data_IF_252701274045
#
_entry.id   IF_252701274045
#
_cell.length_a   1.000
_cell.length_b   1.000
_cell.length_c   1.000
_cell.angle_alpha   90.00
_cell.angle_beta   90.00
_cell.angle_gamma   90.00
#
_symmetry.space_group_name_H-M   'P 1'
#
loop_
_entity.id
_entity.type
_entity.pdbx_description
1 polymer ?
#
# COMPACT_ATOMS: atom_id res chain seq x y z
N UNK A 1 -44.47 24.29 45.32
CA UNK A 1 -43.23 24.98 44.45
C UNK A 1 -42.85 23.21 44.22
N UNK A 2 -42.26 23.51 42.91
CA UNK A 2 -42.53 22.35 42.06
C UNK A 2 -41.18 21.39 42.37
N UNK A 3 -41.07 19.85 42.08
CA UNK A 3 -40.45 18.96 42.53
C UNK A 3 -39.43 18.58 40.85
N UNK A 4 -38.54 19.03 40.30
CA UNK A 4 -37.76 18.89 38.88
C UNK A 4 -36.97 17.48 39.05
N UNK A 5 -37.41 16.14 38.44
CA UNK A 5 -36.26 15.41 38.30
C UNK A 5 -34.70 15.79 37.53
N UNK A 6 -34.35 15.65 37.79
CA UNK A 6 -32.77 15.81 37.37
C UNK A 6 -32.41 14.40 36.60
N UNK A 7 -33.08 14.54 35.29
CA UNK A 7 -32.53 13.70 34.45
C UNK A 7 -31.02 13.78 34.33
N UNK A 8 -30.65 12.69 34.50
CA UNK A 8 -28.71 12.08 34.26
C UNK A 8 -29.09 11.32 32.93
N UNK A 9 -28.75 12.36 32.09
CA UNK A 9 -28.43 11.75 30.53
C UNK A 9 -26.74 11.39 30.56
N UNK A 10 -26.92 10.30 30.93
CA UNK A 10 -25.21 9.54 30.65
C UNK A 10 -25.32 9.42 29.08
N UNK A 11 -24.74 10.89 28.43
CA UNK A 11 -23.90 10.78 27.28
C UNK A 11 -23.02 9.27 27.15
N UNK A 12 -22.89 8.48 26.69
CA UNK A 12 -21.87 7.61 26.69
C UNK A 12 -21.04 8.13 25.25
N UNK A 13 -19.89 8.95 25.15
CA UNK A 13 -19.23 9.12 23.85
C UNK A 13 -18.59 8.27 23.81
N UNK A 14 -18.37 7.46 23.03
CA UNK A 14 -18.23 5.88 21.90
C UNK A 14 -16.94 6.75 21.25
N UNK A 15 -16.25 6.69 21.98
CA UNK A 15 -14.43 7.23 21.20
C UNK A 15 -14.41 5.69 19.97
N UNK A 16 -14.98 5.65 19.07
CA UNK A 16 -14.46 4.78 17.65
C UNK A 16 -13.02 5.05 17.73
N UNK A 17 -12.07 4.36 18.51
CA UNK A 17 -10.59 5.14 18.74
C UNK A 17 -10.26 4.19 16.94
N UNK A 18 -10.13 5.73 16.00
CA UNK A 18 -9.12 5.25 14.63
C UNK A 18 -7.83 4.62 14.97
N UNK A 19 -7.46 3.12 15.34
CA UNK A 19 -6.68 2.72 15.67
C UNK A 19 -5.68 2.98 13.89
N UNK A 20 -5.05 4.08 13.69
CA UNK A 20 -4.02 4.08 12.78
C UNK A 20 -3.21 2.66 12.62
N UNK A 21 -3.28 1.99 11.97
CA UNK A 21 -2.74 0.64 11.55
C UNK A 21 -1.44 0.78 10.84
N UNK A 22 -0.25 1.11 11.58
CA UNK A 22 0.52 1.22 11.49
C UNK A 22 1.09 0.06 10.16
N UNK A 23 1.02 0.32 9.23
CA UNK A 23 1.47 -0.79 7.88
C UNK A 23 2.67 -1.79 8.14
N UNK A 24 1.89 -2.90 8.44
CA UNK A 24 2.89 -3.80 8.61
C UNK A 24 3.85 -4.09 7.17
N UNK A 25 3.92 -3.60 6.69
CA UNK A 25 4.85 -4.05 4.71
C UNK A 25 5.96 -2.59 5.31
N UNK A 26 6.46 -1.26 5.75
CA UNK A 26 6.94 -0.70 6.01
C UNK A 26 8.23 -1.28 5.99
N UNK A 27 9.17 -1.10 5.15
CA UNK A 27 10.72 -1.45 5.12
C UNK A 27 11.01 -1.25 3.97
N UNK A 28 12.27 -1.70 3.87
CA UNK A 28 13.63 -1.42 2.52
C UNK A 28 13.47 -3.28 2.32
N UNK A 29 12.53 -3.64 0.84
CA UNK A 29 12.56 -4.73 0.08
C UNK A 29 13.58 -4.84 -1.05
N UNK A 30 13.49 -6.28 -1.47
CA UNK A 30 14.07 -6.33 -2.74
C UNK A 30 13.41 -7.68 -3.31
N UNK A 31 13.63 -7.57 -4.53
CA UNK A 31 12.70 -8.51 -5.50
C UNK A 31 13.49 -8.66 -7.12
N UNK A 32 12.49 -9.69 -7.81
CA UNK A 32 12.76 -9.90 -8.80
C UNK A 32 11.49 -10.60 -9.93
N UNK A 33 11.81 -9.90 -11.22
CA UNK A 33 10.51 -10.70 -11.74
C UNK A 33 11.16 -10.80 -13.33
N UNK A 34 10.68 -11.95 -14.01
CA UNK A 34 11.15 -11.88 -15.16
C UNK A 34 10.23 -10.68 -16.03
N UNK A 35 11.33 -10.21 -16.81
CA UNK A 35 11.63 -8.31 -18.33
C UNK A 35 10.71 -9.36 -19.21
N UNK A 36 10.53 -8.56 -19.63
CA UNK A 36 9.95 -9.37 -21.25
C UNK A 36 10.73 -9.41 -22.31
N UNK A 37 12.32 -9.38 -22.08
CA UNK A 37 13.19 -10.36 -22.86
C UNK A 37 13.61 -12.03 -22.26
N UNK A 38 12.81 -12.22 -21.00
CA UNK A 38 13.09 -13.16 -21.03
C UNK A 38 14.43 -13.25 -19.42
N UNK A 39 15.01 -12.13 -19.61
CA UNK A 39 16.23 -11.94 -18.37
C UNK A 39 15.10 -11.20 -16.82
N UNK A 40 15.74 -11.86 -16.00
CA UNK A 40 15.29 -11.63 -14.49
C UNK A 40 15.72 -9.99 -14.24
N UNK A 41 15.19 -9.03 -14.01
CA UNK A 41 14.68 -7.98 -13.65
C UNK A 41 14.92 -7.54 -11.77
N UNK A 42 16.03 -7.29 -11.47
CA UNK A 42 16.13 -6.87 -9.73
C UNK A 42 14.93 -5.68 -9.80
N UNK A 43 14.70 -5.44 -8.35
CA UNK A 43 14.39 -4.14 -8.11
C UNK A 43 14.65 -3.89 -6.70
N UNK A 44 14.82 -2.76 -5.56
CA UNK A 44 14.74 -2.75 -4.86
C UNK A 44 13.47 -1.41 -3.83
N UNK A 45 12.56 -1.44 -2.94
CA UNK A 45 11.50 -0.86 -2.92
C UNK A 45 11.55 -0.34 -1.32
N UNK A 46 11.31 0.99 -1.54
CA UNK A 46 11.40 1.38 0.05
C UNK A 46 9.51 1.84 0.20
N UNK A 47 9.09 1.25 1.35
CA UNK A 47 7.61 1.19 1.64
C UNK A 47 7.65 2.32 2.79
N UNK A 48 6.90 3.57 3.35
CA UNK A 48 6.79 4.56 4.05
C UNK A 48 5.52 4.06 4.57
N UNK A 49 5.41 5.29 5.33
CA UNK A 49 3.97 5.29 6.02
C UNK A 49 2.68 5.58 5.22
N UNK A 50 2.83 6.11 4.09
CA UNK A 50 1.85 6.37 2.70
C UNK A 50 2.33 6.61 1.20
N UNK A 51 3.53 5.80 1.07
CA UNK A 51 4.29 6.21 -0.24
C UNK A 51 5.16 4.74 0.12
N UNK A 52 5.67 4.64 -1.40
CA UNK A 52 6.73 4.02 -2.05
C UNK A 52 7.60 4.28 -3.00
N UNK A 53 8.96 3.56 -3.05
CA UNK A 53 9.59 4.15 -4.46
C UNK A 53 10.43 2.85 -4.88
N UNK A 54 10.41 2.44 -5.79
CA UNK A 54 10.91 1.79 -6.60
C UNK A 54 12.52 2.30 -7.69
N UNK A 55 13.42 1.00 -7.51
CA UNK A 55 14.56 1.18 -8.10
C UNK A 55 14.73 0.12 -8.91
N UNK A 56 14.57 -0.29 -10.42
CA UNK A 56 14.86 -1.25 -10.69
C UNK A 56 16.24 -1.07 -11.17
N UNK A 57 16.55 -2.47 -11.65
CA UNK A 57 18.18 -2.60 -11.20
C UNK A 57 19.09 -2.28 -10.67
N UNK A 58 18.43 -1.72 -9.42
CA UNK A 58 19.02 -0.87 -8.38
C UNK A 58 20.75 -0.35 -8.39
N UNK A 59 20.46 0.24 -9.64
CA UNK A 59 21.48 1.10 -9.62
C UNK A 59 21.41 2.50 -8.48
N UNK A 60 20.62 2.65 -7.79
CA UNK A 60 20.26 3.76 -7.43
C UNK A 60 19.55 5.04 -7.31
N UNK A 61 19.05 4.89 -8.49
CA UNK A 61 17.76 5.92 -9.05
C UNK A 61 16.46 5.46 -8.85
N UNK A 62 15.92 6.13 -8.40
CA UNK A 62 14.14 6.47 -8.08
C UNK A 62 13.54 5.96 -9.29
N UNK A 63 13.00 5.32 -9.72
CA UNK A 63 12.03 4.96 -11.28
C UNK A 63 11.14 5.22 -10.80
N UNK A 64 10.25 4.98 -9.89
CA UNK A 64 8.60 5.25 -9.30
C UNK A 64 8.49 5.67 -7.89
N UNK A 65 7.72 6.49 -8.22
CA UNK A 65 7.01 7.13 -6.53
C UNK A 65 5.87 6.72 -6.47
N UNK A 66 5.55 6.51 -6.03
CA UNK A 66 3.68 6.27 -5.45
C UNK A 66 3.45 6.42 -4.51
N UNK A 67 1.96 6.24 -4.26
CA UNK A 67 1.24 6.18 -2.85
C UNK A 67 0.49 5.28 -2.53
N UNK A 68 -0.09 4.73 -1.42
CA UNK A 68 -0.45 3.84 -1.30
C UNK A 68 -1.72 3.52 0.10
N UNK A 69 -3.15 3.06 0.15
CA UNK A 69 -3.55 2.55 1.35
C UNK A 69 -3.53 1.32 1.75
N UNK A 70 -3.27 1.29 3.22
CA UNK A 70 -3.52 -0.32 3.64
C UNK A 70 -4.87 -0.49 4.52
N UNK A 71 -5.54 -1.69 4.14
CA UNK A 71 -6.47 -2.09 5.03
C UNK A 71 -7.09 -3.38 4.82
N UNK A 72 -6.97 -4.19 6.23
CA UNK A 72 -6.35 -5.17 6.73
C UNK A 72 -5.45 -5.87 5.94
N UNK A 73 -5.98 -7.20 4.94
CA UNK A 73 -4.88 -7.91 4.10
C UNK A 73 -4.67 -7.55 2.90
N UNK A 74 -5.12 -5.99 2.57
CA UNK A 74 -5.13 -5.18 1.11
C UNK A 74 -4.47 -4.44 1.14
N UNK A 75 -3.35 -3.64 -0.14
CA UNK A 75 -3.34 -2.83 -0.18
C UNK A 75 -3.83 -2.27 -1.43
N UNK A 76 -4.02 -1.00 -1.79
CA UNK A 76 -4.32 -0.01 -2.40
C UNK A 76 -3.17 0.96 -3.15
N UNK A 77 -2.63 1.08 -4.49
CA UNK A 77 -1.38 1.23 -4.47
C UNK A 77 -1.60 2.06 -5.91
N UNK A 78 -0.64 3.56 -6.47
CA UNK A 78 -0.80 4.47 -7.84
C UNK A 78 0.31 5.03 -7.35
N UNK A 79 0.84 5.11 -8.70
CA UNK A 79 2.06 5.77 -9.17
C UNK A 79 1.58 7.26 -9.14
N UNK A 80 2.58 8.27 -8.66
CA UNK A 80 2.92 9.59 -8.61
C UNK A 80 3.39 10.13 -9.53
N UNK A 81 4.84 9.70 -9.58
CA UNK A 81 6.31 10.13 -10.28
C UNK A 81 7.04 9.08 -10.78
N UNK A 82 7.52 9.06 -12.07
CA UNK A 82 8.62 8.76 -12.45
C UNK A 82 8.66 8.41 -14.12
N UNK A 83 9.22 7.49 -14.66
CA UNK A 83 9.99 7.05 -16.30
C UNK A 83 8.49 6.36 -16.60
N UNK A 84 8.17 5.24 -15.87
CA UNK A 84 7.54 3.94 -15.91
C UNK A 84 6.36 4.20 -15.08
N UNK A 85 6.09 4.78 -15.16
CA UNK A 85 4.15 4.82 -14.23
C UNK A 85 3.26 4.44 -15.45
N UNK A 86 2.65 3.88 -14.07
CA UNK A 86 0.84 3.64 -14.76
C UNK A 86 0.09 5.02 -14.44
N UNK A 87 -0.96 5.65 -15.65
CA UNK A 87 -2.26 6.87 -14.51
C UNK A 87 -1.78 6.85 -13.00
N UNK A 88 -2.10 7.54 -12.65
CA UNK A 88 -2.92 8.24 -11.07
C UNK A 88 -4.27 7.38 -10.51
N UNK A 89 -4.72 7.49 -11.31
CA UNK A 89 -5.91 6.98 -11.33
C UNK A 89 -6.44 5.50 -11.58
N UNK A 90 -5.79 4.95 -12.53
CA UNK A 90 -5.38 3.11 -12.69
C UNK A 90 -4.37 2.48 -11.06
N UNK A 91 -5.27 2.76 -10.25
CA UNK A 91 -5.31 1.94 -8.75
C UNK A 91 -5.25 0.61 -8.90
N UNK A 92 -4.55 -0.18 -8.53
CA UNK A 92 -3.77 -1.62 -8.24
C UNK A 92 -4.32 -2.24 -6.75
N UNK A 93 -4.78 -3.23 -6.25
CA UNK A 93 -5.32 -3.70 -5.42
C UNK A 93 -4.57 -5.00 -5.56
N UNK A 94 -3.78 -5.32 -4.22
CA UNK A 94 -3.25 -6.39 -3.94
C UNK A 94 -3.52 -6.75 -2.77
N UNK A 95 -3.59 -8.31 -2.20
CA UNK A 95 -3.60 -8.84 -0.74
C UNK A 95 -2.08 -8.93 -0.68
N UNK A 96 -1.94 -8.77 0.53
CA UNK A 96 -0.18 -8.97 0.98
C UNK A 96 -0.46 -9.82 2.04
N UNK A 97 1.01 -10.83 2.18
CA UNK A 97 1.30 -11.21 3.51
C UNK A 97 2.93 -11.29 3.83
N UNK A 98 3.40 -10.89 4.85
CA UNK A 98 4.83 -11.03 5.77
C UNK A 98 4.69 -12.23 6.52
N UNK A 99 5.32 -13.24 6.01
CA UNK A 99 6.48 -14.49 6.43
C UNK A 99 7.93 -14.05 6.94
N UNK A 100 8.30 -13.83 7.85
CA UNK A 100 9.42 -13.34 8.64
C UNK A 100 9.90 -11.94 7.68
N UNK A 101 11.27 -12.26 6.66
CA UNK A 101 11.69 -11.69 5.92
C UNK A 101 10.67 -11.61 4.52
N UNK A 102 9.90 -12.28 4.41
CA UNK A 102 9.44 -12.16 3.10
C UNK A 102 7.72 -11.73 2.95
N UNK A 103 7.74 -10.69 2.08
CA UNK A 103 6.67 -9.71 1.76
C UNK A 103 6.04 -10.18 0.40
N UNK A 104 4.92 -10.93 0.10
CA UNK A 104 3.98 -10.92 -0.64
C UNK A 104 3.08 -10.66 -0.96
N UNK A 105 2.62 -10.09 -2.19
CA UNK A 105 2.33 -9.67 -3.17
C UNK A 105 1.22 -10.47 -3.95
N UNK A 106 -0.06 -10.48 -3.91
CA UNK A 106 -1.00 -11.45 -4.68
C UNK A 106 -1.99 -10.22 -5.27
N UNK A 107 -2.13 -10.19 -6.82
CA UNK A 107 -2.93 -9.34 -7.43
C UNK A 107 -4.74 -9.77 -6.80
N UNK A 108 -5.23 -8.57 -6.68
CA UNK A 108 -6.67 -8.66 -6.68
C UNK A 108 -7.50 -7.99 -7.88
N UNK A 109 -6.70 -6.86 -8.26
CA UNK A 109 -7.35 -5.97 -9.55
C UNK A 109 -6.11 -5.21 -9.91
N UNK A 110 -5.41 -5.23 -11.00
CA UNK A 110 -4.76 -4.05 -11.57
C UNK A 110 -4.67 -4.01 -12.49
N UNK A 111 -5.58 -2.74 -13.60
CA UNK A 111 -5.91 -3.06 -14.50
C UNK A 111 -4.32 -2.07 -15.15
N UNK A 112 -3.49 -1.87 -14.97
CA UNK A 112 -1.97 -1.46 -15.29
C UNK A 112 -1.27 -2.55 -15.91
N UNK A 113 -0.90 -2.12 -17.12
CA UNK A 113 -0.06 -3.25 -17.81
C UNK A 113 1.14 -3.22 -17.29
N UNK A 114 1.74 -1.57 -17.09
CA UNK A 114 3.15 -1.69 -16.38
C UNK A 114 3.48 -2.16 -14.71
N UNK A 115 2.47 -2.82 -14.50
CA UNK A 115 2.49 -3.60 -12.70
C UNK A 115 2.17 -4.72 -12.97
N UNK A 116 2.02 -5.58 -13.88
CA UNK A 116 2.04 -7.36 -14.21
C UNK A 116 0.54 -7.46 -14.47
N UNK A 117 0.03 -6.82 -14.89
CA UNK A 117 -1.70 -6.75 -15.64
C UNK A 117 -1.63 -8.29 -17.05
N UNK A 118 -0.48 -9.29 -17.03
CA UNK A 118 -1.14 -9.98 -18.23
C UNK A 118 -1.79 -11.50 -17.54
N UNK A 119 -2.90 -11.92 -18.50
CA UNK A 119 -3.74 -13.08 -17.80
C UNK A 119 -3.35 -14.14 -16.69
#
# INVERSE_FOLDING_TARGET
>A
MKKFPLFFLFLLVYCAGASAQTSVIIGKWSGSFPGEDGQTLNFSMTISDDSYQIDFGMDGRVDITGSYTADGDQVTVWDTAGENTCPSDQKGVYKYALDGDTLTFTQVKDDCPGRGSEP
#
